data_IF_464772263507
#
_entry.id   IF_464772263507
#
_cell.length_a   1.000
_cell.length_b   1.000
_cell.length_c   1.000
_cell.angle_alpha   90.00
_cell.angle_beta   90.00
_cell.angle_gamma   90.00
#
_symmetry.space_group_name_H-M   'P 1'
#
loop_
_entity.id
_entity.type
_entity.pdbx_description
1 polymer ?
#
# COMPACT_ATOMS: atom_id res chain seq x y z
N UNK A 1 -15.56 17.61 -20.04
CA UNK A 1 -14.93 16.68 -18.86
C UNK A 1 -14.61 15.36 -19.15
N UNK A 2 -13.55 15.11 -19.65
CA UNK A 2 -12.79 13.43 -20.11
C UNK A 2 -13.45 12.51 -18.81
N UNK A 3 -13.95 12.08 -18.32
CA UNK A 3 -13.62 11.67 -17.24
C UNK A 3 -12.45 10.35 -17.35
N UNK A 4 -11.45 10.67 -17.07
CA UNK A 4 -10.60 9.57 -17.24
C UNK A 4 -10.26 8.67 -16.02
N UNK A 5 -11.07 7.21 -15.63
CA UNK A 5 -10.65 6.22 -14.96
C UNK A 5 -9.64 6.23 -14.77
N UNK A 6 -8.86 5.90 -13.89
CA UNK A 6 -7.42 5.87 -13.17
C UNK A 6 -7.29 4.11 -12.73
N UNK A 7 -6.44 3.20 -12.93
CA UNK A 7 -6.03 1.99 -12.67
C UNK A 7 -5.30 2.34 -10.79
N UNK A 8 -6.18 2.44 -9.93
CA UNK A 8 -5.17 2.71 -8.51
C UNK A 8 -4.92 1.35 -7.83
N UNK A 9 -3.57 1.19 -7.52
CA UNK A 9 -3.90 -0.33 -6.67
C UNK A 9 -2.72 0.20 -5.23
N UNK A 10 -3.70 -0.21 -4.18
CA UNK A 10 -3.76 -0.14 -2.68
C UNK A 10 -2.68 -0.91 -2.07
N UNK A 11 -1.20 -0.72 -1.78
CA UNK A 11 -0.56 -1.63 -1.02
C UNK A 11 -0.60 -1.63 0.29
N UNK A 12 -0.96 -2.41 0.97
CA UNK A 12 -0.51 -2.18 2.81
C UNK A 12 -0.22 -3.50 3.20
N UNK A 13 0.66 -3.55 4.80
CA UNK A 13 1.14 -4.93 4.96
C UNK A 13 -0.46 -5.43 6.10
N UNK A 14 -0.95 -4.78 6.60
CA UNK A 14 -1.91 -5.46 7.83
C UNK A 14 -3.19 -4.85 7.57
N UNK A 15 -3.79 -6.06 6.76
CA UNK A 15 -5.49 -5.32 6.72
C UNK A 15 -6.29 -5.77 8.12
N UNK A 16 -5.70 -5.12 8.45
CA UNK A 16 -6.68 -4.66 10.42
C UNK A 16 -6.32 -3.67 10.47
N UNK A 17 -7.77 -3.02 11.51
CA UNK A 17 -7.39 -2.23 12.51
C UNK A 17 -7.94 -0.62 11.32
N UNK A 18 -7.35 0.39 12.30
CA UNK A 18 -7.85 1.93 11.58
C UNK A 18 -6.83 1.82 10.35
N UNK A 19 -6.26 1.38 10.02
CA UNK A 19 -5.40 1.71 8.42
C UNK A 19 -6.00 0.95 7.42
N UNK A 20 -6.61 -0.35 7.67
CA UNK A 20 -7.60 -1.39 6.59
C UNK A 20 -9.06 -0.10 6.55
N UNK A 21 -9.31 0.14 7.62
CA UNK A 21 -10.81 0.82 7.71
C UNK A 21 -10.33 2.24 6.16
N UNK A 22 -9.25 2.73 6.57
CA UNK A 22 -8.98 3.87 6.00
C UNK A 22 -8.85 3.32 4.62
N UNK A 23 -7.74 2.70 4.28
CA UNK A 23 -7.84 2.14 2.81
C UNK A 23 -9.12 1.50 1.81
N UNK A 24 -9.48 0.92 2.77
CA UNK A 24 -11.45 -0.01 2.35
C UNK A 24 -12.19 1.40 2.07
N UNK A 25 -12.55 2.72 3.10
CA UNK A 25 -13.33 3.70 2.52
C UNK A 25 -12.24 4.45 1.54
N UNK A 26 -11.82 4.30 1.13
CA UNK A 26 -10.65 5.28 0.26
C UNK A 26 -10.86 4.43 -1.29
N UNK A 27 -10.68 3.00 -0.59
CA UNK A 27 -10.67 2.31 -2.07
C UNK A 27 -12.78 2.36 -2.74
N UNK A 28 -13.32 2.49 -1.86
CA UNK A 28 -15.06 3.03 -2.12
C UNK A 28 -15.09 3.94 -3.01
N UNK A 29 -14.50 4.80 -2.03
CA UNK A 29 -14.75 6.33 -2.65
C UNK A 29 -14.13 6.29 -4.37
N UNK A 30 -13.27 5.86 -4.29
CA UNK A 30 -12.48 6.30 -5.73
C UNK A 30 -13.07 5.33 -6.51
N UNK A 31 -13.67 3.82 -6.21
CA UNK A 31 -14.40 3.25 -7.04
C UNK A 31 -15.97 3.59 -7.46
N UNK A 32 -16.33 4.38 -6.19
CA UNK A 32 -17.91 5.21 -6.72
C UNK A 32 -17.36 6.45 -7.85
N UNK A 33 -16.27 6.39 -7.58
CA UNK A 33 -16.02 8.04 -8.75
C UNK A 33 -15.66 7.49 -10.05
N UNK A 34 -15.39 6.00 -9.92
CA UNK A 34 -15.52 5.44 -11.53
C UNK A 34 -14.06 4.99 -11.68
N UNK A 35 -13.26 4.96 -10.94
CA UNK A 35 -11.83 4.71 -10.87
C UNK A 35 -11.69 2.94 -10.67
N UNK A 36 -11.15 1.84 -11.41
CA UNK A 36 -10.82 0.75 -10.70
C UNK A 36 -9.39 0.46 -9.73
N UNK A 37 -10.14 0.05 -9.25
CA UNK A 37 -9.53 -0.13 -7.77
C UNK A 37 -9.23 -1.61 -7.19
N UNK A 38 -7.92 -1.79 -6.78
CA UNK A 38 -7.55 -3.05 -6.47
C UNK A 38 -6.93 -2.76 -5.09
N UNK A 39 -6.37 -3.84 -4.45
CA UNK A 39 -5.73 -4.36 -3.29
C UNK A 39 -4.66 -5.25 -3.20
N UNK A 40 -3.41 -5.02 -2.72
CA UNK A 40 -2.59 -6.15 -2.45
C UNK A 40 -2.05 -5.95 -0.89
N UNK A 41 -2.52 -7.24 -0.46
CA UNK A 41 -2.36 -7.16 1.60
C UNK A 41 -1.74 -8.47 1.53
N UNK A 42 -1.04 -8.41 2.54
CA UNK A 42 -0.56 -9.16 3.38
C UNK A 42 -1.16 -10.43 3.84
N UNK A 43 -0.48 -12.01 3.42
CA UNK A 43 -1.33 -12.56 3.45
C UNK A 43 -1.12 -13.67 4.74
N UNK A 44 -0.76 -13.02 5.66
CA UNK A 44 -0.21 -13.44 6.61
C UNK A 44 -0.29 -12.84 8.44
N UNK A 45 -0.97 -11.78 7.96
CA UNK A 45 -1.65 -11.09 8.85
C UNK A 45 -2.96 -10.81 9.13
N UNK A 46 -4.11 -10.91 10.45
CA UNK A 46 -5.02 -9.97 10.58
C UNK A 46 -6.01 -11.68 10.75
N UNK A 47 -6.24 -12.83 10.36
CA UNK A 47 -6.62 -14.11 10.65
C UNK A 47 -7.77 -14.31 9.64
N UNK A 48 -8.96 -14.52 10.04
CA UNK A 48 -10.57 -14.81 9.55
C UNK A 48 -10.97 -13.49 9.50
N UNK A 49 -10.76 -12.74 10.51
CA UNK A 49 -11.23 -11.17 10.66
C UNK A 49 -10.95 -10.35 9.20
N UNK A 50 -9.79 -10.57 8.89
CA UNK A 50 -9.35 -9.54 7.91
C UNK A 50 -9.58 -10.71 6.71
N UNK A 51 -9.75 -11.87 6.84
CA UNK A 51 -10.49 -12.14 5.46
C UNK A 51 -11.67 -12.03 5.05
N UNK A 52 -12.62 -12.02 6.10
CA UNK A 52 -14.27 -11.55 5.69
C UNK A 52 -14.14 -10.44 5.62
N UNK A 53 -13.27 -9.38 6.01
CA UNK A 53 -13.63 -8.01 5.38
C UNK A 53 -12.92 -7.39 4.13
N UNK A 54 -11.82 -8.66 3.75
CA UNK A 54 -11.57 -8.25 2.76
C UNK A 54 -12.48 -9.03 1.34
N UNK A 55 -13.48 -10.21 1.55
CA UNK A 55 -14.32 -11.05 1.26
C UNK A 55 -15.65 -9.75 0.87
N UNK A 56 -15.53 -9.04 1.90
CA UNK A 56 -16.93 -7.99 2.00
C UNK A 56 -16.23 -6.97 0.82
N UNK A 57 -15.34 -6.54 0.63
CA UNK A 57 -14.67 -5.60 0.00
C UNK A 57 -14.52 -5.75 -1.33
N UNK A 58 -14.55 -6.83 -1.62
CA UNK A 58 -14.10 -7.64 -2.97
C UNK A 58 -14.44 -7.46 -4.01
N UNK A 59 -16.24 -7.48 -4.08
CA UNK A 59 -16.94 -6.85 -5.07
C UNK A 59 -17.10 -5.66 -5.59
N UNK A 60 -16.76 -4.64 -4.84
CA UNK A 60 -16.56 -3.38 -5.25
C UNK A 60 -15.12 -3.05 -6.23
N UNK A 61 -14.02 -3.50 -5.62
CA UNK A 61 -12.73 -4.06 -6.92
C UNK A 61 -12.41 -3.97 -8.06
N UNK A 62 -12.68 -3.71 -9.01
CA UNK A 62 -12.94 -3.69 -10.49
C UNK A 62 -11.27 -4.63 -10.70
N UNK A 63 -10.06 -4.32 -9.82
CA UNK A 63 -9.03 -4.84 -10.05
C UNK A 63 -8.27 -6.19 -9.30
N UNK A 64 -9.54 -5.66 -8.19
CA UNK A 64 -9.29 -7.61 -7.61
C UNK A 64 -8.41 -7.21 -6.16
N UNK A 65 -9.10 -8.22 -5.43
CA UNK A 65 -7.73 -8.77 -4.28
C UNK A 65 -6.67 -9.58 -4.60
N UNK A 66 -5.22 -9.37 -4.33
CA UNK A 66 -3.99 -9.90 -4.25
C UNK A 66 -3.50 -10.01 -2.98
N UNK A 67 -3.06 -11.54 -2.03
CA UNK A 67 -2.92 -11.51 -0.85
C UNK A 67 -1.30 -12.28 -1.51
N UNK A 68 -0.25 -11.39 -0.68
CA UNK A 68 1.34 -11.73 -0.58
C UNK A 68 1.70 -11.87 0.61
N UNK A 69 2.38 -12.59 1.08
CA UNK A 69 3.43 -12.59 2.32
C UNK A 69 4.23 -11.43 1.92
N UNK A 70 4.08 -10.51 3.51
CA UNK A 70 4.98 -9.69 3.91
C UNK A 70 5.31 -9.69 5.39
N UNK A 71 6.78 -10.07 5.58
CA UNK A 71 7.09 -10.50 6.47
C UNK A 71 6.95 -8.65 7.61
N UNK A 72 6.36 -8.97 8.96
CA UNK A 72 7.08 -7.94 9.26
C UNK A 72 8.14 -7.86 9.98
N UNK A 73 9.21 -8.35 10.07
CA UNK A 73 10.47 -7.97 10.04
C UNK A 73 11.23 -8.07 9.15
N UNK A 74 12.46 -7.54 8.71
CA UNK A 74 13.38 -7.53 7.21
C UNK A 74 13.80 -8.31 7.12
N UNK A 75 13.96 -8.87 5.61
CA UNK A 75 14.75 -9.93 5.38
C UNK A 75 14.22 -10.29 3.80
N UNK A 76 14.99 -11.59 2.97
CA UNK A 76 14.72 -11.72 1.71
C UNK A 76 13.18 -11.84 1.16
N UNK A 77 12.60 -12.29 2.32
CA UNK A 77 10.53 -12.31 1.81
C UNK A 77 10.45 -10.68 1.46
N UNK A 78 10.94 -9.43 1.55
CA UNK A 78 10.62 -8.17 1.01
C UNK A 78 10.78 -7.93 -0.28
N UNK A 79 11.93 -8.84 -0.84
CA UNK A 79 12.24 -8.59 -2.17
C UNK A 79 11.23 -9.60 -3.21
N UNK A 80 10.84 -10.24 -2.59
CA UNK A 80 9.81 -11.39 -3.06
C UNK A 80 8.50 -10.35 -3.17
N UNK A 81 8.34 -9.88 -2.04
CA UNK A 81 6.84 -9.06 -2.05
C UNK A 81 6.81 -7.96 -2.89
N UNK A 82 8.00 -7.00 -2.87
CA UNK A 82 8.08 -6.54 -3.74
C UNK A 82 7.90 -6.77 -5.44
N UNK A 83 8.72 -7.70 -5.59
CA UNK A 83 8.82 -8.27 -6.90
C UNK A 83 7.09 -8.96 -7.33
N UNK A 84 6.64 -9.01 -6.70
CA UNK A 84 5.20 -9.29 -6.11
C UNK A 84 3.87 -8.08 -6.58
N UNK A 85 4.07 -7.10 -5.77
CA UNK A 85 3.77 -5.78 -6.28
C UNK A 85 3.97 -4.95 -7.39
N UNK A 86 5.06 -5.43 -7.98
CA UNK A 86 5.78 -4.89 -9.46
C UNK A 86 4.84 -5.43 -10.70
N UNK A 87 5.09 -7.26 -10.55
CA UNK A 87 4.10 -7.79 -11.28
C UNK A 87 2.92 -7.29 -11.14
N UNK A 88 2.26 -7.78 -9.94
CA UNK A 88 0.91 -7.35 -10.21
C UNK A 88 0.30 -5.69 -10.73
N UNK A 89 1.42 -4.34 -10.26
CA UNK A 89 0.85 -3.09 -10.94
C UNK A 89 0.97 -3.30 -12.17
N UNK A 90 2.06 -3.88 -13.24
CA UNK A 90 2.40 -4.06 -14.63
C UNK A 90 0.94 -4.81 -14.90
N UNK A 91 0.60 -6.13 -14.49
CA UNK A 91 -0.43 -6.73 -14.67
C UNK A 91 -2.07 -5.89 -15.37
N UNK A 92 -2.41 -5.29 -13.87
CA UNK A 92 -3.39 -4.43 -14.48
C UNK A 92 -3.28 -3.23 -14.47
N UNK A 93 -1.74 -2.98 -15.67
CA UNK A 93 -1.66 -1.30 -16.02
C UNK A 93 -1.94 -0.23 -14.65
N UNK A 94 -1.21 0.01 -13.91
CA UNK A 94 -2.02 0.60 -12.77
C UNK A 94 -1.03 2.22 -13.07
N UNK A 95 -2.11 3.20 -13.09
CA UNK A 95 -1.92 4.51 -12.74
C UNK A 95 -1.20 5.18 -11.99
N UNK A 96 -1.52 4.63 -10.72
CA UNK A 96 -1.45 4.79 -9.44
C UNK A 96 -1.28 3.62 -8.83
N UNK A 97 0.10 3.47 -8.04
CA UNK A 97 0.76 2.25 -6.65
C UNK A 97 0.60 3.39 -5.73
N UNK A 98 -0.55 3.05 -4.80
CA UNK A 98 -0.53 3.77 -3.34
C UNK A 98 -0.16 2.60 -1.99
N UNK A 99 1.19 3.33 -1.34
CA UNK A 99 1.19 2.84 -0.67
C UNK A 99 0.58 3.31 1.11
N UNK A 100 0.66 1.80 1.86
CA UNK A 100 -0.02 2.40 2.92
C UNK A 100 0.91 2.10 3.93
N UNK A 101 0.89 2.93 5.47
CA UNK A 101 2.19 2.07 6.30
C UNK A 101 3.43 2.34 5.85
N UNK A 102 4.72 1.87 6.46
CA UNK A 102 6.10 1.63 6.74
C UNK A 102 6.28 0.46 5.24
N UNK A 103 5.38 -0.44 5.48
CA UNK A 103 5.71 -1.90 4.60
C UNK A 103 4.44 -1.47 2.98
N UNK A 104 4.16 -1.23 3.30
CA UNK A 104 3.32 -1.17 2.37
C UNK A 104 3.60 -0.09 1.34
N UNK A 105 4.15 1.05 2.07
CA UNK A 105 4.60 1.91 1.48
C UNK A 105 6.18 2.07 1.00
N UNK A 106 6.59 0.69 1.46
CA UNK A 106 8.18 0.14 0.79
C UNK A 106 8.24 -0.23 0.07
N UNK A 107 7.23 -1.10 -0.09
CA UNK A 107 6.98 -2.04 -1.33
C UNK A 107 6.13 -1.23 -2.53
N UNK A 108 5.27 -0.18 -2.04
CA UNK A 108 4.74 0.67 -3.45
C UNK A 108 6.21 1.54 -4.01
N UNK A 109 6.93 2.05 -2.93
CA UNK A 109 8.12 2.64 -3.98
C UNK A 109 8.86 2.23 -4.43
N UNK A 110 9.23 0.90 -3.62
CA UNK A 110 11.07 0.50 -4.24
C UNK A 110 10.50 -0.46 -5.51
N UNK A 111 9.58 -0.84 -5.60
CA UNK A 111 8.84 -1.46 -6.92
C UNK A 111 8.90 -0.64 -8.23
N UNK A 112 9.28 -1.59 -9.48
CA UNK A 112 9.21 -0.78 -10.75
C UNK A 112 7.86 -0.53 -11.11
N UNK A 113 7.27 0.15 -10.81
CA UNK A 113 5.96 0.52 -11.53
C UNK A 113 5.66 1.39 -12.87
N UNK A 114 4.85 1.30 -13.56
CA UNK A 114 4.65 2.13 -14.99
C UNK A 114 4.03 3.27 -14.51
N UNK A 115 3.16 3.62 -13.22
CA UNK A 115 2.54 4.65 -12.63
C UNK A 115 3.31 6.04 -11.64
N UNK A 116 2.55 6.77 -11.20
CA UNK A 116 3.05 7.15 -10.09
C UNK A 116 2.64 6.63 -8.63
N UNK A 117 3.70 6.90 -7.73
CA UNK A 117 3.86 6.14 -6.49
C UNK A 117 3.59 7.30 -5.21
N UNK A 118 2.50 7.08 -4.64
CA UNK A 118 1.91 7.71 -3.76
C UNK A 118 2.18 7.18 -2.11
N UNK A 119 2.21 7.75 -1.16
CA UNK A 119 2.39 7.35 0.06
C UNK A 119 1.74 7.92 1.20
N UNK A 120 1.19 6.86 2.25
CA UNK A 120 0.63 7.69 3.38
C UNK A 120 1.17 6.89 4.19
N UNK A 121 1.43 7.53 5.20
CA UNK A 121 2.14 6.80 6.66
C UNK A 121 1.94 6.57 7.44
N UNK A 122 0.43 6.70 7.69
CA UNK A 122 -0.18 6.35 9.06
C UNK A 122 0.35 5.74 10.33
N UNK A 123 1.85 7.21 10.42
CA UNK A 123 2.09 7.63 12.16
C UNK A 123 3.33 6.79 11.91
N UNK A 124 3.24 5.31 11.22
CA UNK A 124 3.92 4.30 11.52
C UNK A 124 5.55 4.67 11.88
N UNK A 125 6.43 4.86 11.15
CA UNK A 125 7.63 5.02 10.95
C UNK A 125 8.45 6.56 11.03
N UNK A 126 7.12 7.18 10.99
CA UNK A 126 7.59 8.78 11.46
C UNK A 126 7.55 9.43 13.10
N UNK A 127 7.14 7.80 14.36
CA UNK A 127 7.31 8.31 15.15
C UNK A 127 8.55 8.03 15.45
N UNK A 128 9.37 7.47 14.85
CA UNK A 128 10.55 7.15 15.50
C UNK A 128 11.83 7.78 16.15
N UNK A 129 12.15 7.68 17.04
CA UNK A 129 13.37 8.60 17.36
C UNK A 129 14.58 8.34 17.10
N UNK A 130 15.66 9.24 16.34
CA UNK A 130 16.79 9.27 15.55
C UNK A 130 17.74 8.51 16.41
N UNK A 131 17.63 8.84 18.05
CA UNK A 131 18.35 8.71 18.63
C UNK A 131 18.84 6.56 19.23
N UNK A 132 17.64 6.03 18.51
CA UNK A 132 17.72 4.62 18.35
C UNK A 132 18.22 4.10 17.09
N UNK A 133 18.45 2.71 16.99
CA UNK A 133 19.29 2.11 16.48
C UNK A 133 17.88 1.74 15.14
N UNK A 134 17.11 1.62 15.60
CA UNK A 134 15.72 1.00 14.58
C UNK A 134 15.35 2.17 14.20
N UNK A 135 14.88 3.59 14.96
CA UNK A 135 14.93 4.88 14.31
C UNK A 135 15.51 5.59 13.60
N UNK A 136 16.88 5.31 13.27
CA UNK A 136 17.74 5.58 12.47
C UNK A 136 17.60 5.05 11.31
N UNK A 137 17.80 3.73 11.37
CA UNK A 137 17.51 2.79 10.29
C UNK A 137 16.08 3.33 9.71
N UNK A 138 14.64 3.22 10.31
CA UNK A 138 13.49 3.57 9.71
C UNK A 138 13.91 5.03 8.91
N UNK A 139 13.71 5.84 9.76
CA UNK A 139 14.06 7.37 9.04
C UNK A 139 15.04 7.45 8.00
N UNK A 140 16.41 7.00 8.11
CA UNK A 140 16.94 7.19 6.81
C UNK A 140 16.40 6.37 5.49
N UNK A 141 15.65 5.33 5.83
CA UNK A 141 14.93 4.37 5.09
C UNK A 141 14.14 5.29 4.17
N UNK A 142 13.31 6.52 4.96
CA UNK A 142 11.98 6.86 4.79
C UNK A 142 12.65 8.05 3.88
N UNK A 143 13.77 8.99 4.34
CA UNK A 143 14.50 9.79 3.51
C UNK A 143 15.02 9.13 2.02
N UNK A 144 15.46 8.29 2.14
CA UNK A 144 15.97 7.94 1.07
C UNK A 144 14.98 7.45 0.11
N UNK A 145 13.64 6.48 0.26
CA UNK A 145 12.49 6.45 -0.11
C UNK A 145 11.41 7.39 -1.00
N UNK A 146 11.71 8.83 -0.28
CA UNK A 146 11.28 9.97 -0.49
C UNK A 146 11.54 10.51 -1.47
N UNK A 147 12.30 10.44 -2.65
CA UNK A 147 13.19 10.27 -3.49
C UNK A 147 12.00 9.77 -4.71
N UNK A 148 11.93 8.63 -4.30
CA UNK A 148 10.82 7.50 -5.26
C UNK A 148 9.28 7.54 -4.79
N UNK A 149 9.28 8.67 -4.38
CA UNK A 149 7.77 9.29 -3.71
C UNK A 149 7.20 10.08 -4.78
N UNK A 150 6.03 10.31 -5.30
CA UNK A 150 5.40 11.45 -6.36
C UNK A 150 4.71 12.10 -5.65
N UNK A 151 3.89 11.78 -4.68
CA UNK A 151 3.25 12.13 -3.85
C UNK A 151 2.74 12.01 -2.27
N UNK A 152 3.02 12.61 -1.38
CA UNK A 152 2.21 12.46 0.29
C UNK A 152 1.11 12.82 0.02
N UNK A 153 -0.02 11.83 0.62
CA UNK A 153 -1.52 11.82 1.42
C UNK A 153 -1.04 11.67 2.71
N UNK A 154 -1.51 12.92 3.32
CA UNK A 154 -1.80 12.74 5.07
C UNK A 154 -2.77 12.50 5.62
N UNK A 155 -3.84 12.00 6.77
CA UNK A 155 -4.78 11.81 7.28
C UNK A 155 -5.24 12.91 7.78
N UNK A 156 -4.17 13.43 8.52
CA UNK A 156 -4.70 14.43 9.41
C UNK A 156 -3.67 15.40 9.39
N UNK A 157 -3.80 17.36 9.28
CA UNK A 157 -3.08 18.38 9.54
C UNK A 157 -2.64 18.67 11.09
#
# INVERSE_FOLDING_TARGET
MTDTSLSILHVLRAPVDGLFRHVSDLARAQAALGHRVGVVADASTGGQQAEERLVQLAPELALGITRVAMSRHIGFGDAIACAHVARRAAAVGADVVHGHGAKGGAYARLATVPGIRVYTPHGGSLHYDWNSPAGFFYLASERLLRRRTDLFLFESA
#
